data_IF_635734335693
#
_entry.id   IF_635734335693
#
_cell.length_a   1.000
_cell.length_b   1.000
_cell.length_c   1.000
_cell.angle_alpha   90.00
_cell.angle_beta   90.00
_cell.angle_gamma   90.00
#
_symmetry.space_group_name_H-M   'P 1'
#
loop_
_entity.id
_entity.type
_entity.pdbx_description
1 polymer ?
#
# COMPACT_ATOMS: atom_id res chain seq x y z
N UNK A 1 0.14 14.56 11.04
CA UNK A 1 0.65 13.98 9.56
C UNK A 1 -0.52 12.96 9.38
N UNK A 2 -0.67 12.92 8.54
CA UNK A 2 -2.32 11.53 8.01
C UNK A 2 -1.19 10.54 6.95
N UNK A 3 -1.57 9.21 7.08
CA UNK A 3 -1.28 8.35 6.25
C UNK A 3 -2.17 7.28 5.56
N UNK A 4 -2.22 6.84 4.43
CA UNK A 4 -3.23 5.78 3.49
C UNK A 4 -2.17 4.71 4.20
N UNK A 5 -2.90 4.09 4.59
CA UNK A 5 -2.18 2.61 4.80
C UNK A 5 -3.03 1.36 4.03
N UNK A 6 -2.36 1.27 3.64
CA UNK A 6 -2.58 -0.55 2.56
C UNK A 6 -1.99 -1.74 3.18
N UNK A 7 -3.05 -2.30 3.65
CA UNK A 7 -3.21 -4.05 4.70
C UNK A 7 -3.10 -5.27 3.33
N UNK A 8 -2.09 -5.75 2.79
CA UNK A 8 -2.53 -6.99 2.24
C UNK A 8 -2.50 -8.13 3.26
N UNK A 9 -3.54 -8.83 2.35
CA UNK A 9 -3.89 -10.51 3.33
C UNK A 9 -2.62 -11.00 2.24
N UNK A 10 -2.35 -12.69 3.15
CA UNK A 10 -1.39 -13.93 1.80
C UNK A 10 -2.13 -13.72 0.98
N UNK A 11 -1.26 -13.32 -0.39
CA UNK A 11 -1.85 -14.43 -1.71
C UNK A 11 -1.42 -16.19 -1.40
N UNK A 12 -2.26 -16.95 -2.50
CA UNK A 12 -1.99 -18.17 -2.65
C UNK A 12 -0.51 -18.38 -2.98
N UNK A 13 0.32 -19.24 -2.12
CA UNK A 13 1.54 -19.69 -2.57
C UNK A 13 2.36 -19.44 -3.82
N UNK A 14 1.36 -20.25 -4.38
CA UNK A 14 1.49 -20.47 -5.89
C UNK A 14 1.59 -18.71 -6.86
N UNK A 15 0.76 -18.27 -6.56
CA UNK A 15 0.48 -17.01 -6.67
C UNK A 15 1.84 -15.81 -6.05
N UNK A 16 2.40 -15.99 -4.86
CA UNK A 16 2.95 -14.98 -3.82
C UNK A 16 4.42 -14.42 -4.65
N UNK A 17 5.48 -15.13 -5.63
CA UNK A 17 6.09 -14.83 -6.31
C UNK A 17 5.64 -13.75 -7.77
N UNK A 18 4.58 -14.00 -8.13
CA UNK A 18 3.99 -13.01 -9.25
C UNK A 18 3.50 -11.91 -8.17
N UNK A 19 3.20 -12.00 -7.22
CA UNK A 19 2.51 -11.01 -6.65
C UNK A 19 3.78 -9.65 -6.01
N UNK A 20 4.88 -10.60 -5.55
CA UNK A 20 6.11 -9.68 -5.09
C UNK A 20 6.79 -9.10 -6.19
N UNK A 21 6.68 -9.83 -7.58
CA UNK A 21 7.68 -9.38 -8.80
C UNK A 21 6.19 -7.75 -9.06
N UNK A 22 5.11 -8.02 -9.33
CA UNK A 22 4.35 -7.04 -9.63
C UNK A 22 4.16 -5.89 -8.73
N UNK A 23 4.30 -6.08 -7.44
CA UNK A 23 3.84 -4.91 -6.22
C UNK A 23 5.54 -4.35 -6.51
N UNK A 24 6.67 -4.82 -6.24
CA UNK A 24 7.72 -3.97 -5.96
C UNK A 24 8.40 -3.44 -7.25
N UNK A 25 8.00 -4.22 -8.94
CA UNK A 25 8.55 -3.60 -9.69
C UNK A 25 7.56 -2.86 -10.78
N UNK A 26 6.74 -2.79 -9.98
CA UNK A 26 5.27 -2.34 -11.34
C UNK A 26 4.72 -1.35 -10.34
N UNK A 27 3.97 -1.21 -9.33
CA UNK A 27 3.54 -0.64 -8.42
C UNK A 27 4.13 0.10 -7.67
N UNK A 28 4.85 -0.10 -6.76
CA UNK A 28 5.75 0.63 -5.72
C UNK A 28 6.63 1.46 -6.78
N UNK A 29 7.51 1.53 -8.10
CA UNK A 29 7.12 2.98 -8.84
C UNK A 29 6.50 4.12 -9.26
N UNK A 30 5.32 3.27 -9.61
CA UNK A 30 4.08 4.07 -9.61
C UNK A 30 3.42 4.87 -8.25
N UNK A 31 3.22 4.25 -7.63
CA UNK A 31 3.42 5.09 -6.17
C UNK A 31 4.11 5.53 -5.57
N UNK A 32 5.27 5.90 -5.85
CA UNK A 32 6.22 7.02 -5.44
C UNK A 32 5.87 8.30 -6.34
N UNK A 33 5.60 8.08 -7.26
CA UNK A 33 5.02 9.10 -8.32
C UNK A 33 3.90 9.79 -7.93
N UNK A 34 3.28 9.45 -6.88
CA UNK A 34 1.78 10.13 -6.26
C UNK A 34 2.44 11.59 -5.60
N UNK A 35 1.78 12.70 -5.93
CA UNK A 35 2.03 13.97 -5.54
C UNK A 35 1.89 14.27 -3.77
N UNK A 36 2.34 15.17 -3.51
CA UNK A 36 2.75 15.07 -1.85
C UNK A 36 2.94 13.80 -0.93
N UNK A 37 3.36 12.90 -1.58
CA UNK A 37 4.60 12.15 -0.61
C UNK A 37 5.13 11.83 -0.32
N UNK A 38 5.00 12.20 1.43
CA UNK A 38 6.52 12.61 2.29
C UNK A 38 7.35 11.52 2.47
N UNK A 39 6.38 10.31 2.69
CA UNK A 39 7.20 9.05 3.04
C UNK A 39 6.14 7.72 2.43
N UNK A 40 7.05 6.62 1.76
CA UNK A 40 6.36 5.63 2.01
C UNK A 40 7.24 4.28 2.55
N UNK A 41 6.77 3.94 3.85
CA UNK A 41 6.73 2.64 4.39
C UNK A 41 6.23 1.51 3.93
N UNK A 42 7.51 0.50 3.54
CA UNK A 42 6.58 -0.98 3.09
C UNK A 42 7.09 -2.08 4.23
N UNK A 43 6.31 -2.84 5.01
CA UNK A 43 6.83 -3.73 5.84
C UNK A 43 6.35 -5.14 5.65
N UNK A 44 7.03 -6.00 5.66
CA UNK A 44 6.64 -7.53 5.14
C UNK A 44 6.06 -8.20 6.87
N UNK A 45 4.91 -8.71 6.68
CA UNK A 45 5.00 -9.43 7.74
C UNK A 45 5.67 -10.71 7.95
N UNK A 46 6.43 -10.69 8.99
CA UNK A 46 6.77 -11.58 9.40
C UNK A 46 6.69 -12.62 10.08
N UNK A 47 5.42 -12.58 10.93
CA UNK A 47 5.08 -13.71 11.91
C UNK A 47 3.99 -13.09 12.76
N UNK A 48 3.68 -13.11 13.69
CA UNK A 48 2.26 -13.03 14.64
C UNK A 48 2.51 -13.73 15.97
N UNK A 49 2.30 -12.79 17.47
CA UNK A 49 2.69 -13.61 18.42
C UNK A 49 1.34 -14.89 19.17
N UNK A 50 0.52 -14.91 17.70
CA UNK A 50 -0.47 -16.57 17.91
C UNK A 50 -0.28 -16.32 16.59
N UNK A 51 0.03 -17.71 16.24
CA UNK A 51 -0.54 -18.36 14.57
C UNK A 51 0.02 -17.85 13.97
N UNK A 52 -0.45 -18.35 12.82
CA UNK A 52 -0.55 -18.03 11.04
C UNK A 52 -0.49 -16.51 10.96
N UNK A 53 -0.41 -15.32 10.76
CA UNK A 53 -0.42 -13.85 10.57
C UNK A 53 -1.37 -14.26 8.88
N UNK A 54 -2.82 -13.50 9.03
CA UNK A 54 -3.43 -13.68 8.30
C UNK A 54 -2.98 -12.18 6.90
N UNK A 55 -2.12 -11.33 7.38
CA UNK A 55 -1.48 -10.56 6.42
C UNK A 55 -0.10 -10.74 6.14
N UNK A 56 0.10 -10.37 5.18
CA UNK A 56 1.57 -10.63 4.45
C UNK A 56 3.10 -9.38 4.17
N UNK A 57 1.85 -7.99 3.97
CA UNK A 57 2.57 -6.83 4.19
C UNK A 57 1.91 -5.41 4.01
N UNK A 58 2.47 -4.82 4.37
CA UNK A 58 1.81 -3.06 4.64
C UNK A 58 2.78 -2.25 4.13
N UNK A 59 1.77 -1.55 3.66
CA UNK A 59 2.43 -0.29 2.86
C UNK A 59 1.57 1.29 3.44
N UNK A 60 2.55 2.31 4.07
CA UNK A 60 1.91 3.20 4.67
C UNK A 60 2.76 4.47 4.29
N UNK A 61 1.46 5.05 3.52
CA UNK A 61 1.82 6.68 2.24
C UNK A 61 1.88 7.82 3.43
N UNK A 62 2.27 8.38 3.58
CA UNK A 62 2.64 9.21 4.75
C UNK A 62 2.62 10.89 3.79
N UNK A 63 1.31 12.00 4.88
CA UNK A 63 1.44 13.15 3.66
C UNK A 63 1.82 14.30 5.01
N UNK A 64 1.88 15.24 4.76
CA UNK A 64 1.83 16.49 5.70
C UNK A 64 0.37 16.31 6.32
N UNK A 65 -0.80 16.42 5.57
CA UNK A 65 -2.35 17.01 6.20
C UNK A 65 -2.93 16.53 5.48
N UNK A 66 -4.39 16.55 5.85
CA UNK A 66 -5.31 16.03 4.82
C UNK A 66 -5.63 16.57 3.29
N UNK A 67 -5.55 17.79 3.11
CA UNK A 67 -5.55 18.59 1.77
C UNK A 67 -4.45 18.12 1.28
N UNK A 68 -3.02 17.81 1.57
CA UNK A 68 -2.11 17.30 0.48
C UNK A 68 -2.28 15.89 0.21
N UNK A 69 -3.08 15.21 1.18
CA UNK A 69 -3.42 13.74 0.89
C UNK A 69 -4.92 13.53 -0.08
N UNK A 70 -5.57 14.76 0.00
CA UNK A 70 -6.83 14.97 -0.66
C UNK A 70 -6.67 15.35 -1.99
N UNK A 71 -5.66 15.80 -2.56
CA UNK A 71 -4.68 16.35 -3.51
C UNK A 71 -4.30 15.08 -4.31
N UNK A 72 -3.44 14.09 -3.64
CA UNK A 72 -2.95 12.99 -3.79
C UNK A 72 -3.74 12.04 -4.24
N UNK A 73 -4.42 11.42 -3.23
CA UNK A 73 -5.50 11.07 -4.08
C UNK A 73 -6.57 10.93 -4.90
N UNK A 74 -6.80 12.56 -5.79
CA UNK A 74 -7.35 12.37 -6.70
C UNK A 74 -6.47 12.65 -7.43
N UNK A 75 -5.07 12.49 -8.09
CA UNK A 75 -3.76 12.57 -9.00
C UNK A 75 -4.19 11.61 -10.45
N UNK A 76 -3.89 11.58 -11.08
CA UNK A 76 -3.44 10.92 -11.92
C UNK A 76 -2.59 9.66 -11.74
N UNK A 77 -1.05 10.14 -11.03
CA UNK A 77 -0.52 8.96 -10.77
C UNK A 77 -1.25 7.94 -9.85
N UNK A 78 -1.99 8.40 -8.53
CA UNK A 78 -2.59 7.25 -7.66
C UNK A 78 -3.87 6.37 -8.73
N UNK A 79 -4.22 7.65 -9.27
CA UNK A 79 -5.04 6.35 -10.35
C UNK A 79 -4.49 5.76 -11.15
N UNK A 80 -3.23 5.60 -11.78
CA UNK A 80 -2.36 4.43 -12.22
C UNK A 80 -2.35 3.69 -11.51
N UNK A 81 -1.24 3.83 -10.26
CA UNK A 81 -1.28 3.34 -8.89
C UNK A 81 -2.36 2.08 -8.62
N UNK A 82 -3.46 2.86 -8.92
CA UNK A 82 -4.68 1.92 -8.01
C UNK A 82 -5.17 0.86 -9.26
N UNK A 83 -5.33 1.32 -10.37
CA UNK A 83 -5.63 0.41 -11.56
C UNK A 83 -4.15 -0.50 -11.70
N UNK A 84 -2.90 -0.27 -11.61
CA UNK A 84 -1.99 -1.39 -11.81
C UNK A 84 -2.45 -2.32 -10.55
N UNK A 85 -2.40 -1.80 -9.08
CA UNK A 85 -2.93 -2.52 -8.00
C UNK A 85 -3.98 -3.59 -8.05
N UNK A 86 -5.12 -3.35 -8.68
CA UNK A 86 -6.27 -3.47 -8.56
C UNK A 86 -5.93 -5.04 -9.90
N UNK A 87 -5.07 -4.85 -10.56
CA UNK A 87 -4.99 -5.95 -11.33
C UNK A 87 -3.92 -7.28 -10.78
N UNK A 88 -3.57 -6.94 -9.48
CA UNK A 88 -2.97 -8.27 -9.01
C UNK A 88 -3.41 -8.51 -7.07
N UNK A 89 -3.91 -7.40 -6.69
CA UNK A 89 -4.21 -7.30 -5.68
C UNK A 89 -5.85 -7.10 -5.18
N UNK A 90 -6.49 -7.64 -6.17
CA UNK A 90 -7.85 -7.16 -5.88
C UNK A 90 -8.87 -8.50 -4.88
N UNK A 91 -9.51 -8.02 -3.61
CA UNK A 91 -9.64 -8.85 -2.94
C UNK A 91 -8.20 -9.23 -1.85
N UNK A 92 -7.14 -8.55 -2.07
CA UNK A 92 -6.27 -9.09 -0.82
C UNK A 92 -6.22 -7.33 -0.23
N UNK A 93 -5.74 -6.54 -1.37
CA UNK A 93 -5.60 -5.15 -0.24
C UNK A 93 -6.92 -4.79 0.94
N UNK A 94 -6.88 -3.89 1.85
CA UNK A 94 -7.41 -3.19 2.69
C UNK A 94 -7.06 -2.00 2.74
N UNK A 95 -7.64 -0.87 2.44
CA UNK A 95 -7.18 0.35 2.67
C UNK A 95 -7.74 1.42 3.97
N UNK A 96 -7.23 2.40 4.73
CA UNK A 96 -7.57 2.71 5.53
C UNK A 96 -6.95 4.58 5.73
N UNK A 97 -7.46 5.16 5.61
CA UNK A 97 -6.72 6.45 6.34
C UNK A 97 -6.79 7.00 7.88
N UNK A 98 -5.51 6.69 8.58
CA UNK A 98 -5.07 7.45 9.50
C UNK A 98 -4.44 8.32 10.28
N UNK A 99 -4.67 9.29 11.18
CA UNK A 99 -3.70 10.42 11.62
C UNK A 99 -2.89 9.64 12.29
N UNK A 100 -1.79 10.32 12.40
CA UNK A 100 -0.56 10.08 13.25
C UNK A 100 -0.59 10.71 14.51
N UNK A 101 -1.11 9.70 15.90
CA UNK A 101 -1.12 10.42 16.96
C UNK A 101 0.45 10.87 17.40
N UNK A 102 0.63 11.01 18.37
CA UNK A 102 1.81 12.29 19.09
C UNK A 102 2.02 10.94 20.22
#
# INVERSE_FOLDING_TARGET
MVKLIALYRKPADADRAAFDKAYFETHVPLANKIPNLRRMEISRITGAPRGEPEFYLIAELYFDDQAAMDAAMASPENVAAGKNLMSFARGLVTFMFAEVAD
#
